data_IF_060041468517
#
_entry.id   IF_060041468517
#
_cell.length_a   1.000
_cell.length_b   1.000
_cell.length_c   1.000
_cell.angle_alpha   90.00
_cell.angle_beta   90.00
_cell.angle_gamma   90.00
#
_symmetry.space_group_name_H-M   'P 1'
#
loop_
_entity.id
_entity.type
_entity.pdbx_description
1 polymer ?
#
# COMPACT_ATOMS: atom_id res chain seq x y z
N UNK A 1 23.86 8.32 25.86
CA UNK A 1 23.10 7.31 25.88
C UNK A 1 21.20 7.60 26.57
N UNK A 2 21.29 8.01 28.05
CA UNK A 2 19.98 7.96 28.59
C UNK A 2 18.57 9.25 27.66
N UNK A 3 19.08 10.84 26.43
CA UNK A 3 18.35 11.33 26.29
C UNK A 3 17.83 10.45 24.55
N UNK A 4 18.15 9.28 24.33
CA UNK A 4 17.61 8.51 23.08
C UNK A 4 15.95 7.88 24.25
N UNK A 5 16.32 7.53 24.88
CA UNK A 5 15.19 6.98 26.03
C UNK A 5 13.90 7.31 26.15
N UNK A 6 14.47 8.81 27.15
CA UNK A 6 13.46 9.62 27.12
C UNK A 6 12.32 9.98 25.80
N UNK A 7 13.11 10.22 24.87
CA UNK A 7 12.32 10.57 23.63
C UNK A 7 11.45 9.96 22.75
N UNK A 8 12.07 8.45 23.11
CA UNK A 8 11.36 7.41 22.93
C UNK A 8 10.08 7.15 23.47
N UNK A 9 10.16 6.97 24.97
CA UNK A 9 8.91 7.06 25.74
C UNK A 9 7.74 7.58 24.92
N UNK A 10 8.21 9.44 25.22
CA UNK A 10 7.57 10.56 24.67
C UNK A 10 6.46 9.77 23.17
N UNK A 11 7.38 9.76 21.99
CA UNK A 11 6.83 8.86 20.94
C UNK A 11 5.35 8.31 21.08
N UNK A 12 6.00 6.99 22.27
CA UNK A 12 5.27 6.05 22.11
C UNK A 12 3.78 6.71 23.22
N UNK A 13 4.04 7.32 23.77
CA UNK A 13 2.98 8.56 24.69
C UNK A 13 1.76 8.75 23.55
N UNK A 14 2.61 8.97 22.35
CA UNK A 14 1.55 9.95 21.35
C UNK A 14 0.70 9.07 20.67
N UNK A 15 0.77 7.53 20.56
CA UNK A 15 0.79 6.84 19.57
C UNK A 15 -1.17 6.97 20.08
N UNK A 16 -1.35 6.64 21.57
CA UNK A 16 -2.83 6.79 21.67
C UNK A 16 -3.52 8.06 21.11
N UNK A 17 -2.87 9.13 21.16
CA UNK A 17 -3.57 10.28 20.80
C UNK A 17 -3.70 10.27 19.43
N UNK A 18 -2.84 10.00 18.76
CA UNK A 18 -3.44 9.47 17.09
C UNK A 18 -4.60 8.53 16.81
N UNK A 19 -4.58 7.58 17.86
CA UNK A 19 -5.38 6.62 17.72
C UNK A 19 -6.85 6.79 17.83
N UNK A 20 -6.60 7.53 18.78
CA UNK A 20 -8.32 8.39 19.00
C UNK A 20 -8.66 9.62 18.30
N UNK A 21 -7.61 10.14 17.45
CA UNK A 21 -7.53 11.50 16.27
C UNK A 21 -8.41 10.62 15.08
N UNK A 22 -7.94 9.30 15.05
CA UNK A 22 -8.18 8.23 13.83
C UNK A 22 -9.79 7.99 13.79
N UNK A 23 -9.99 7.32 15.46
CA UNK A 23 -11.36 6.97 15.53
C UNK A 23 -12.37 8.07 15.12
N UNK A 24 -12.26 9.12 16.16
CA UNK A 24 -13.03 10.43 15.95
C UNK A 24 -13.40 10.62 14.49
N UNK A 25 -12.34 11.09 13.76
CA UNK A 25 -11.94 11.27 12.31
C UNK A 25 -13.14 10.67 11.87
N UNK A 26 -12.84 9.04 11.65
CA UNK A 26 -13.80 8.02 10.99
C UNK A 26 -15.20 8.21 11.27
N UNK A 27 -15.56 8.49 12.76
CA UNK A 27 -16.87 8.90 13.21
C UNK A 27 -18.16 9.75 12.37
N UNK A 28 -16.91 10.97 12.54
CA UNK A 28 -17.41 12.36 11.78
C UNK A 28 -17.51 12.34 10.31
N UNK A 29 -16.16 11.63 9.36
CA UNK A 29 -16.53 11.33 7.82
C UNK A 29 -17.29 10.84 7.43
N UNK A 30 -17.85 9.74 8.13
CA UNK A 30 -18.99 8.82 7.47
C UNK A 30 -19.92 9.41 7.25
N UNK A 31 -20.62 10.72 7.73
CA UNK A 31 -21.61 11.83 7.58
C UNK A 31 -21.72 12.37 6.41
N UNK A 32 -20.45 12.25 6.01
CA UNK A 32 -20.29 13.96 4.82
C UNK A 32 -21.08 12.71 3.54
N UNK A 33 -21.85 13.55 2.91
CA UNK A 33 -21.95 13.36 1.58
C UNK A 33 -20.80 13.61 0.43
N UNK A 34 -20.01 12.63 0.49
CA UNK A 34 -19.09 12.48 -0.20
C UNK A 34 -19.18 10.82 -0.69
N UNK A 35 -18.61 10.78 -1.91
CA UNK A 35 -18.52 9.57 -2.52
C UNK A 35 -17.89 8.32 -2.24
N UNK A 36 -18.44 6.78 -1.83
CA UNK A 36 -17.59 5.80 -1.31
C UNK A 36 -15.90 5.52 -0.97
N UNK A 37 -16.06 5.74 -2.78
CA UNK A 37 -14.73 5.19 -2.39
C UNK A 37 -13.70 6.41 -2.55
N UNK A 38 -14.23 7.55 -2.60
CA UNK A 38 -13.41 8.57 -2.17
C UNK A 38 -12.98 8.62 -0.60
N UNK A 39 -13.92 8.36 0.12
CA UNK A 39 -13.93 7.96 1.72
C UNK A 39 -13.26 7.00 2.15
N UNK A 40 -12.58 5.72 1.00
CA UNK A 40 -12.11 4.29 1.05
C UNK A 40 -10.61 5.36 0.74
N UNK A 41 -10.40 5.72 0.33
CA UNK A 41 -9.24 6.20 -0.02
C UNK A 41 -8.66 7.22 1.08
N UNK A 42 -9.66 8.10 1.29
CA UNK A 42 -8.99 8.77 2.58
C UNK A 42 -8.83 8.23 4.23
N UNK A 43 -10.01 7.25 4.28
CA UNK A 43 -9.75 6.36 5.34
C UNK A 43 -8.18 5.04 5.01
N UNK A 44 -8.02 4.98 3.82
CA UNK A 44 -6.17 4.11 3.67
C UNK A 44 -5.30 5.45 4.21
N UNK A 45 -5.63 6.45 3.59
CA UNK A 45 -4.59 7.71 4.09
C UNK A 45 -4.33 8.00 5.35
N UNK A 46 -5.62 7.70 5.93
CA UNK A 46 -5.53 8.53 7.37
C UNK A 46 -4.97 6.82 8.72
N UNK A 47 -5.64 5.70 8.16
CA UNK A 47 -4.24 4.52 8.71
C UNK A 47 -3.46 4.61 8.35
N UNK A 48 -2.87 4.71 6.94
CA UNK A 48 -1.64 4.94 6.85
C UNK A 48 -0.69 5.76 7.92
N UNK A 49 -1.20 6.84 8.44
CA UNK A 49 -0.64 7.55 9.23
C UNK A 49 -0.72 7.21 10.73
N UNK A 50 -1.33 6.80 10.96
CA UNK A 50 -1.32 6.10 12.26
C UNK A 50 -0.16 4.95 12.12
N UNK A 51 -0.33 4.23 11.44
CA UNK A 51 0.84 2.98 11.05
C UNK A 51 2.29 3.88 10.90
N UNK A 52 2.49 4.87 10.51
CA UNK A 52 3.51 5.65 10.64
C UNK A 52 4.28 6.01 11.75
N UNK A 53 3.01 6.64 12.48
CA UNK A 53 3.13 7.35 14.15
C UNK A 53 3.24 5.84 14.81
N UNK A 54 2.98 4.71 14.83
CA UNK A 54 3.33 3.46 15.38
C UNK A 54 4.75 3.11 14.91
N UNK A 55 4.78 2.84 13.54
CA UNK A 55 5.98 2.26 13.90
C UNK A 55 8.19 3.09 14.23
N UNK A 56 7.26 4.64 14.05
CA UNK A 56 8.27 5.88 14.94
C UNK A 56 7.74 5.88 16.00
N UNK A 57 7.19 5.54 16.57
CA UNK A 57 7.18 5.93 18.20
C UNK A 57 7.61 4.45 18.59
N UNK A 58 7.72 3.01 18.14
CA UNK A 58 8.56 1.87 18.23
C UNK A 58 9.86 1.91 17.73
N UNK A 59 10.13 2.87 16.36
CA UNK A 59 11.37 3.13 16.30
C UNK A 59 12.71 3.07 17.46
N UNK A 60 14.08 2.09 17.58
CA UNK A 60 14.85 2.30 18.22
C UNK A 60 16.14 3.45 18.37
N UNK A 61 16.18 3.68 16.94
CA UNK A 61 16.63 4.70 16.40
C UNK A 61 15.80 5.87 15.72
N UNK A 62 16.65 7.05 15.69
CA UNK A 62 15.84 8.06 14.84
C UNK A 62 15.80 8.33 13.43
N UNK A 63 14.51 8.50 12.52
CA UNK A 63 15.13 8.19 11.11
C UNK A 63 15.47 9.99 10.64
N UNK A 64 16.42 9.95 9.47
CA UNK A 64 17.24 10.71 8.91
C UNK A 64 17.39 10.42 7.54
N UNK A 65 17.65 11.77 7.03
CA UNK A 65 17.66 11.37 5.41
C UNK A 65 19.29 11.57 5.03
N UNK A 66 19.32 11.06 3.97
CA UNK A 66 20.54 10.28 3.60
C UNK A 66 21.84 11.45 3.15
N UNK A 67 21.09 12.14 2.52
CA UNK A 67 21.78 13.88 2.27
C UNK A 67 22.56 14.08 3.31
N UNK A 68 20.88 14.57 4.32
CA UNK A 68 21.43 15.53 5.26
C UNK A 68 20.96 14.83 6.70
N UNK A 69 21.81 14.00 7.27
CA UNK A 69 21.60 13.24 8.68
C UNK A 69 21.26 14.14 9.94
N UNK A 70 21.11 15.72 10.20
CA UNK A 70 21.52 16.58 11.00
C UNK A 70 20.35 17.86 11.01
N UNK A 71 19.26 17.67 11.32
CA UNK A 71 18.49 18.50 11.32
C UNK A 71 18.74 19.70 12.71
N UNK A 72 20.15 20.22 12.39
CA UNK A 72 20.01 21.47 13.37
C UNK A 72 19.78 22.42 12.62
N UNK A 73 18.50 22.93 12.96
CA UNK A 73 18.60 24.63 12.52
C UNK A 73 16.91 24.93 13.15
N UNK A 74 16.48 26.13 12.92
CA UNK A 74 15.06 27.16 13.54
C UNK A 74 14.32 25.78 13.52
N UNK A 75 13.00 26.47 14.06
CA UNK A 75 11.90 25.68 14.32
C UNK A 75 10.91 25.26 13.15
N UNK A 76 11.50 25.78 12.10
CA UNK A 76 10.94 25.97 10.41
C UNK A 76 11.09 24.62 10.18
N UNK A 77 12.85 24.58 10.02
CA UNK A 77 13.75 23.18 9.57
C UNK A 77 12.95 22.51 10.47
N UNK A 78 12.88 21.81 11.68
CA UNK A 78 12.29 20.88 11.91
C UNK A 78 11.29 20.50 11.68
N UNK A 79 10.27 21.74 11.71
CA UNK A 79 8.90 21.50 11.40
C UNK A 79 9.06 20.76 9.16
N UNK A 80 9.63 21.83 8.61
CA UNK A 80 9.81 20.82 7.21
C UNK A 80 10.36 19.89 6.99
N UNK A 81 11.21 19.37 7.89
CA UNK A 81 11.91 18.14 8.52
C UNK A 81 10.36 17.32 8.96
N UNK A 82 10.07 17.31 9.74
CA UNK A 82 8.73 16.30 9.94
C UNK A 82 7.99 16.09 9.64
N UNK A 83 7.37 17.51 8.19
CA UNK A 83 6.40 17.15 7.25
C UNK A 83 6.85 16.51 6.14
N UNK A 84 8.70 16.79 6.08
CA UNK A 84 9.02 15.52 4.57
C UNK A 84 8.90 13.96 5.32
N UNK A 85 9.50 13.84 6.36
CA UNK A 85 9.13 12.68 6.89
C UNK A 85 7.97 11.84 6.98
N UNK A 86 6.94 12.86 7.17
CA UNK A 86 5.64 12.57 7.18
C UNK A 86 4.70 11.64 5.35
N UNK A 87 5.02 12.79 4.83
CA UNK A 87 4.63 12.82 3.29
C UNK A 87 5.86 12.08 2.57
N UNK A 88 6.60 11.24 3.58
CA UNK A 88 7.32 10.02 2.55
C UNK A 88 7.26 8.69 3.15
N UNK A 89 5.79 8.12 2.42
CA UNK A 89 5.34 6.98 3.05
C UNK A 89 6.22 5.81 2.19
N UNK A 90 7.15 5.83 1.36
CA UNK A 90 8.19 4.78 0.66
C UNK A 90 9.78 4.97 0.97
N UNK A 91 9.61 5.94 1.77
CA UNK A 91 11.47 6.62 2.75
C UNK A 91 12.38 6.91 1.44
N UNK A 92 12.72 7.47 0.02
CA UNK A 92 12.83 7.69 -0.77
C UNK A 92 13.96 8.92 -0.23
N UNK A 93 15.53 8.49 0.03
CA UNK A 93 16.15 9.44 0.22
C UNK A 93 16.05 9.79 1.93
N UNK A 94 15.68 8.50 2.75
CA UNK A 94 15.49 8.67 3.84
C UNK A 94 16.24 7.37 4.69
N UNK A 95 16.43 6.73 6.20
CA UNK A 95 17.12 5.65 6.33
C UNK A 95 16.27 4.53 6.48
N UNK A 96 15.10 4.67 6.02
CA UNK A 96 13.85 3.88 5.87
C UNK A 96 13.61 3.38 4.80
N UNK A 97 12.97 2.55 4.72
CA UNK A 97 11.94 1.87 3.31
C UNK A 97 12.52 1.33 2.13
N UNK A 98 12.72 1.45 0.58
CA UNK A 98 12.86 0.66 -0.38
C UNK A 98 13.98 1.98 -1.60
N UNK A 99 15.03 1.13 -0.85
CA UNK A 99 16.22 2.16 -2.42
C UNK A 99 15.65 2.30 -3.27
N UNK A 100 15.59 3.30 -4.15
CA UNK A 100 15.39 3.39 -4.93
C UNK A 100 16.65 4.01 -5.73
N UNK A 101 16.96 3.16 -6.81
CA UNK A 101 18.13 4.36 -7.88
C UNK A 101 17.90 5.54 -8.10
N UNK A 102 18.53 6.45 -8.38
CA UNK A 102 17.94 7.72 -8.01
C UNK A 102 18.08 7.70 -10.12
N UNK A 103 16.92 8.37 -10.75
CA UNK A 103 17.02 8.73 -11.83
C UNK A 103 17.18 9.82 -12.71
N UNK A 104 18.80 10.14 -13.02
CA UNK A 104 19.07 11.15 -13.34
C UNK A 104 18.69 11.30 -14.92
N UNK A 105 17.30 12.08 -14.98
CA UNK A 105 16.93 12.40 -16.26
C UNK A 105 16.30 14.03 -16.09
N UNK A 106 16.31 14.05 -17.68
CA UNK A 106 16.24 15.53 -18.33
C UNK A 106 14.74 15.71 -17.72
N UNK A 107 14.29 16.81 -17.37
CA UNK A 107 12.97 18.02 -17.50
C UNK A 107 11.97 17.02 -17.89
N UNK A 108 12.35 17.54 -19.39
CA UNK A 108 11.89 17.20 -21.04
C UNK A 108 11.33 15.74 -20.46
N UNK A 109 12.39 14.81 -20.35
CA UNK A 109 12.25 13.59 -20.49
C UNK A 109 11.53 13.00 -19.28
N UNK A 110 11.03 13.13 -18.07
CA UNK A 110 10.64 13.50 -17.05
C UNK A 110 9.25 13.50 -17.11
N UNK A 111 9.13 14.98 -17.81
CA UNK A 111 7.80 15.32 -18.20
C UNK A 111 6.92 14.41 -19.20
N UNK A 112 7.82 14.06 -20.12
CA UNK A 112 7.09 13.35 -21.57
C UNK A 112 6.67 11.72 -20.66
N UNK A 113 7.85 10.96 -20.11
CA UNK A 113 7.44 9.96 -19.12
C UNK A 113 6.15 9.97 -18.49
N UNK A 114 5.74 10.65 -16.96
CA UNK A 114 4.94 11.53 -16.58
C UNK A 114 3.73 11.21 -17.59
N UNK A 115 3.70 11.72 -18.70
CA UNK A 115 2.42 12.70 -18.97
C UNK A 115 1.93 11.20 -19.86
N UNK A 116 2.83 10.35 -20.72
CA UNK A 116 2.79 9.45 -21.56
C UNK A 116 1.94 8.06 -20.44
N UNK A 117 2.39 8.56 -19.44
CA UNK A 117 1.89 7.41 -18.27
C UNK A 117 0.79 7.92 -17.70
N UNK A 118 0.33 8.65 -17.57
CA UNK A 118 -0.90 9.72 -17.20
C UNK A 118 -2.11 9.43 -18.27
N UNK A 119 -1.80 9.35 -19.47
CA UNK A 119 -2.78 9.27 -20.84
C UNK A 119 -3.04 7.86 -21.18
N UNK A 120 -1.82 6.85 -20.41
CA UNK A 120 -2.22 5.79 -20.52
C UNK A 120 -3.04 4.94 -19.44
N UNK A 121 -2.79 5.58 -18.45
CA UNK A 121 -3.73 5.17 -16.87
C UNK A 121 -5.49 6.06 -16.95
N UNK A 122 -5.69 6.56 -18.01
CA UNK A 122 -6.63 7.80 -18.04
C UNK A 122 -7.51 6.80 -19.28
N UNK A 123 -6.76 6.26 -20.49
CA UNK A 123 -7.54 5.10 -21.13
C UNK A 123 -8.25 3.87 -20.28
N UNK A 124 -7.64 3.54 -19.37
CA UNK A 124 -7.75 2.47 -18.94
C UNK A 124 -8.65 2.67 -17.84
N UNK A 125 -8.58 4.00 -16.95
CA UNK A 125 -9.95 4.54 -16.53
C UNK A 125 -10.84 4.56 -16.78
N UNK A 126 -11.53 5.22 -18.49
CA UNK A 126 -12.25 5.46 -18.96
C UNK A 126 -13.00 4.29 -19.44
N UNK A 127 -11.96 2.69 -19.98
CA UNK A 127 -12.86 1.91 -20.66
C UNK A 127 -12.94 1.05 -19.51
N UNK A 128 -12.73 0.75 -18.30
CA UNK A 128 -12.96 -0.06 -16.88
C UNK A 128 -14.15 0.38 -16.43
N UNK A 129 -14.26 2.22 -16.33
CA UNK A 129 -15.45 2.79 -15.83
C UNK A 129 -16.63 2.53 -17.21
N UNK A 130 -16.52 2.27 -18.30
CA UNK A 130 -17.58 1.80 -19.24
C UNK A 130 -17.60 0.45 -19.20
N UNK A 131 -16.84 -0.32 -19.02
CA UNK A 131 -16.92 -1.80 -18.98
C UNK A 131 -18.38 -1.99 -18.00
N UNK A 132 -18.15 -1.47 -16.68
CA UNK A 132 -18.72 -1.92 -15.24
C UNK A 132 -19.98 -0.82 -15.29
N UNK A 133 -20.07 0.09 -15.76
CA UNK A 133 -21.34 1.02 -16.62
C UNK A 133 -22.42 -0.33 -17.46
N UNK A 134 -21.51 -1.10 -17.79
CA UNK A 134 -22.24 -2.05 -19.48
C UNK A 134 -22.67 -3.35 -18.23
N UNK A 135 -21.74 -3.76 -17.77
CA UNK A 135 -21.64 -4.90 -16.10
C UNK A 135 -23.01 -4.52 -15.62
N UNK A 136 -22.92 -3.48 -15.27
CA UNK A 136 -24.16 -2.93 -14.19
C UNK A 136 -24.05 -3.53 -12.62
N UNK A 137 -23.05 -2.55 -11.95
CA UNK A 137 -22.69 -2.72 -10.79
C UNK A 137 -23.43 -3.17 -9.80
N UNK A 138 -23.67 -4.20 -9.52
CA UNK A 138 -25.19 -5.09 -8.50
C UNK A 138 -24.62 -6.01 -7.74
N UNK A 139 -24.91 -5.94 -6.25
CA UNK A 139 -24.79 -6.74 -5.22
C UNK A 139 -25.06 -8.14 -5.75
N UNK A 140 -26.53 -7.59 -6.10
CA UNK A 140 -27.63 -9.16 -5.99
C UNK A 140 -27.06 -9.81 -7.76
N UNK A 141 -25.52 -9.11 -8.35
CA UNK A 141 -25.54 -10.25 -9.87
C UNK A 141 -25.41 -11.87 -9.86
N UNK A 142 -26.58 -11.96 -10.82
CA UNK A 142 -26.45 -13.38 -10.91
C UNK A 142 -25.85 -14.61 -10.93
N UNK A 143 -24.64 -13.59 -12.05
CA UNK A 143 -23.97 -14.91 -12.49
C UNK A 143 -22.25 -14.44 -11.98
N UNK A 144 -21.81 -15.60 -11.73
CA UNK A 144 -20.35 -15.72 -11.23
C UNK A 144 -19.12 -15.11 -12.28
N UNK A 145 -19.53 -15.24 -13.33
CA UNK A 145 -18.71 -14.70 -14.81
C UNK A 145 -18.76 -13.16 -14.80
N UNK A 146 -19.57 -12.52 -14.26
CA UNK A 146 -19.89 -11.06 -14.46
C UNK A 146 -19.51 -10.51 -13.12
N UNK A 147 -19.34 -11.15 -11.72
CA UNK A 147 -18.61 -10.73 -10.23
C UNK A 147 -17.02 -10.78 -10.60
N UNK A 148 -16.44 -11.53 -11.72
CA UNK A 148 -15.38 -11.77 -11.81
C UNK A 148 -14.37 -11.11 -12.90
N UNK A 149 -15.59 -10.52 -13.78
CA UNK A 149 -15.15 -9.12 -14.62
C UNK A 149 -15.34 -8.22 -13.96
N UNK A 150 -16.29 -7.69 -13.01
CA UNK A 150 -16.21 -6.59 -12.04
C UNK A 150 -15.04 -6.39 -11.76
N UNK A 151 -14.63 -7.69 -10.49
CA UNK A 151 -13.13 -7.68 -9.83
C UNK A 151 -11.78 -7.48 -10.96
N UNK A 152 -12.16 -7.93 -12.20
CA UNK A 152 -11.03 -7.59 -12.71
C UNK A 152 -11.16 -5.87 -13.11
N UNK A 153 -12.42 -5.47 -13.64
CA UNK A 153 -12.22 -3.73 -14.12
C UNK A 153 -12.10 -3.10 -12.51
N UNK A 154 -12.82 -3.67 -11.20
CA UNK A 154 -12.24 -2.61 -9.98
C UNK A 154 -10.69 -2.53 -9.75
N UNK A 155 -10.47 -3.68 -10.04
CA UNK A 155 -8.89 -3.95 -9.94
C UNK A 155 -8.05 -3.12 -10.97
N UNK A 156 -8.56 -2.96 -12.03
CA UNK A 156 -7.88 -2.20 -13.32
C UNK A 156 -7.59 -0.68 -12.56
N UNK A 157 -8.89 -0.50 -12.13
CA UNK A 157 -9.41 1.19 -11.96
C UNK A 157 -8.64 1.62 -10.07
N UNK A 158 -8.54 0.72 -9.49
CA UNK A 158 -7.88 0.65 -8.11
C UNK A 158 -6.12 1.21 -8.49
N UNK A 159 -5.89 0.27 -9.56
CA UNK A 159 -4.22 0.21 -9.84
C UNK A 159 -4.01 1.69 -10.52
N UNK A 160 -5.09 2.10 -11.93
CA UNK A 160 -4.76 3.18 -12.13
C UNK A 160 -4.84 4.40 -11.78
N UNK A 161 -5.80 4.49 -10.90
CA UNK A 161 -5.73 5.53 -9.93
C UNK A 161 -4.80 5.63 -9.04
N UNK A 162 -4.20 4.85 -8.43
CA UNK A 162 -3.41 4.89 -7.51
C UNK A 162 -1.71 5.31 -8.48
N UNK A 163 -1.58 4.86 -9.43
CA UNK A 163 -0.47 5.47 -10.33
C UNK A 163 -0.84 6.84 -11.03
N UNK A 164 -1.81 6.82 -11.22
CA UNK A 164 -2.68 8.36 -11.66
C UNK A 164 -1.98 9.56 -10.78
N UNK A 165 -2.41 9.29 -9.08
CA UNK A 165 -2.08 9.99 -8.23
C UNK A 165 -0.58 10.29 -8.02
N UNK A 166 0.16 9.09 -8.14
CA UNK A 166 1.95 9.17 -8.36
C UNK A 166 1.98 10.23 -9.36
N UNK A 167 1.63 10.22 -10.59
CA UNK A 167 2.14 11.04 -11.63
C UNK A 167 1.31 12.35 -11.43
N UNK A 168 0.54 12.49 -10.48
CA UNK A 168 0.01 14.21 -10.57
C UNK A 168 1.03 14.97 -9.39
N UNK A 169 1.32 13.95 -8.47
CA UNK A 169 2.98 14.33 -7.37
C UNK A 169 3.95 14.66 -8.55
N UNK A 170 4.27 13.66 -9.50
CA UNK A 170 5.38 14.05 -10.20
C UNK A 170 5.49 15.44 -11.11
N UNK A 171 3.91 16.12 -11.28
CA UNK A 171 3.76 16.98 -12.02
C UNK A 171 3.93 17.89 -11.08
N UNK A 172 3.55 18.13 -9.70
CA UNK A 172 3.74 19.34 -9.19
C UNK A 172 5.42 19.20 -8.61
N UNK A 173 5.85 18.37 -8.61
CA UNK A 173 7.48 18.37 -8.07
C UNK A 173 8.21 19.00 -8.86
N UNK A 174 7.70 18.74 -10.76
CA UNK A 174 8.32 19.64 -11.87
C UNK A 174 7.66 20.83 -11.69
N UNK A 175 6.33 21.21 -11.56
CA UNK A 175 6.23 22.54 -11.32
C UNK A 175 6.84 23.45 -10.49
N UNK A 176 6.95 22.84 -8.66
CA UNK A 176 8.20 23.64 -8.19
C UNK A 176 9.10 23.71 -7.99
N UNK A 177 9.89 22.90 -8.89
CA UNK A 177 11.03 23.27 -9.53
C UNK A 177 12.52 22.06 -8.16
N UNK A 178 11.41 21.00 -7.45
CA UNK A 178 11.91 20.45 -6.51
C UNK A 178 12.90 19.12 -6.91
N UNK A 179 13.33 18.27 -6.46
CA UNK A 179 14.63 17.33 -7.04
C UNK A 179 13.59 16.28 -7.43
N UNK A 180 13.74 16.21 -8.79
CA UNK A 180 13.10 14.82 -9.60
C UNK A 180 13.54 13.60 -9.41
N UNK A 181 14.67 13.44 -8.81
CA UNK A 181 15.23 12.06 -8.33
C UNK A 181 14.32 11.61 -7.38
N UNK A 182 13.93 12.50 -6.21
CA UNK A 182 13.22 11.93 -4.98
C UNK A 182 11.72 11.79 -5.32
N UNK A 183 11.06 11.42 -6.58
CA UNK A 183 9.70 11.26 -7.13
C UNK A 183 9.92 10.24 -8.64
N UNK A 184 9.69 9.16 -8.27
CA UNK A 184 10.29 7.98 -8.54
C UNK A 184 8.28 8.27 -9.63
N UNK A 185 8.02 6.98 -10.11
CA UNK A 185 6.71 6.61 -10.45
C UNK A 185 6.20 5.65 -8.60
N UNK A 186 4.81 6.00 -8.59
CA UNK A 186 4.38 4.55 -7.52
C UNK A 186 4.53 3.57 -8.48
N UNK A 187 4.42 2.91 -8.90
CA UNK A 187 4.04 1.73 -9.26
C UNK A 187 4.81 1.31 -10.36
N UNK A 188 6.11 0.51 -10.10
CA UNK A 188 6.83 -0.22 -11.01
C UNK A 188 5.72 -1.66 -12.19
N UNK A 189 5.31 -0.57 -12.64
CA UNK A 189 4.03 -1.53 -13.85
C UNK A 189 3.43 -2.84 -13.33
N UNK A 190 2.68 -2.67 -12.67
CA UNK A 190 1.73 -4.18 -12.05
C UNK A 190 1.61 -5.20 -13.13
N UNK A 191 1.16 -4.92 -14.34
CA UNK A 191 0.69 -5.47 -15.41
C UNK A 191 2.00 -6.55 -15.88
N UNK A 192 3.32 -6.36 -15.89
CA UNK A 192 4.72 -6.41 -16.17
C UNK A 192 5.01 -8.03 -15.54
N UNK A 193 4.24 -8.04 -14.01
CA UNK A 193 4.54 -9.15 -13.16
C UNK A 193 4.15 -10.60 -13.44
N UNK A 194 5.27 -11.23 -13.17
CA UNK A 194 5.22 -12.79 -13.65
C UNK A 194 4.97 -13.90 -12.51
N UNK A 195 4.87 -13.52 -11.40
CA UNK A 195 4.51 -14.33 -10.45
C UNK A 195 4.02 -13.57 -8.98
N UNK A 196 3.52 -13.58 -8.06
CA UNK A 196 2.72 -13.07 -7.00
C UNK A 196 4.05 -12.41 -6.18
N UNK A 197 5.24 -13.26 -6.28
CA UNK A 197 6.36 -12.50 -5.21
C UNK A 197 6.82 -11.00 -5.99
N UNK A 198 6.86 -11.09 -7.48
CA UNK A 198 7.29 -9.97 -8.09
C UNK A 198 6.23 -8.59 -8.33
N UNK A 199 4.97 -9.08 -8.15
CA UNK A 199 3.67 -8.09 -8.06
C UNK A 199 3.99 -7.49 -7.14
N UNK A 200 3.58 -8.48 -5.98
CA UNK A 200 3.69 -7.74 -4.14
C UNK A 200 4.52 -6.52 -4.22
N UNK A 201 6.13 -7.46 -4.17
CA UNK A 201 7.09 -6.67 -3.48
C UNK A 201 7.74 -5.82 -4.02
N UNK A 202 7.73 -5.81 -5.66
CA UNK A 202 8.57 -4.83 -6.75
C UNK A 202 7.36 -3.71 -7.05
N UNK A 203 6.62 -4.77 -7.81
CA UNK A 203 5.63 -3.67 -9.16
C UNK A 203 4.27 -2.88 -8.30
N UNK A 204 4.08 -3.63 -7.39
CA UNK A 204 2.72 -2.78 -6.76
C UNK A 204 2.86 -1.60 -5.70
N UNK A 205 3.63 -2.49 -4.48
CA UNK A 205 3.99 -2.02 -3.30
C UNK A 205 5.11 -1.40 -2.82
N UNK A 206 4.98 -0.32 -3.45
CA UNK A 206 6.13 0.70 -3.45
C UNK A 206 6.14 1.47 -2.03
N UNK A 207 4.93 2.16 -1.81
CA UNK A 207 4.77 3.04 -0.45
C UNK A 207 4.16 2.29 0.52
N UNK A 208 3.83 1.57 0.84
CA UNK A 208 3.06 1.02 2.12
C UNK A 208 3.73 -0.24 2.45
N UNK A 209 4.49 -0.92 1.49
CA UNK A 209 5.05 -2.39 2.17
C UNK A 209 5.95 -1.85 3.59
N UNK A 210 7.26 -0.53 3.65
CA UNK A 210 7.76 -0.62 4.78
C UNK A 210 6.19 -0.58 6.41
N UNK A 211 5.61 -0.05 6.03
CA UNK A 211 4.88 -0.06 7.34
C UNK A 211 4.30 -1.30 7.18
N UNK A 212 3.94 -2.01 6.05
CA UNK A 212 2.75 -3.55 6.60
C UNK A 212 4.06 -4.22 7.23
N UNK A 213 5.36 -4.20 6.80
CA UNK A 213 6.27 -5.11 7.15
C UNK A 213 7.02 -4.82 8.59
N UNK A 214 6.66 -3.06 9.09
CA UNK A 214 7.21 -2.83 10.48
C UNK A 214 6.27 -3.23 11.30
N UNK A 215 4.75 -2.66 11.37
CA UNK A 215 3.81 -2.80 12.25
C UNK A 215 3.42 -4.64 12.12
N UNK A 216 3.03 -5.52 10.41
CA UNK A 216 2.76 -6.76 10.90
C UNK A 216 3.62 -7.93 10.96
N UNK A 217 4.66 -7.95 9.96
CA UNK A 217 5.77 -8.86 9.50
C UNK A 217 6.57 -9.08 10.92
N UNK A 218 7.38 -7.99 10.93
CA UNK A 218 8.67 -7.69 12.12
C UNK A 218 8.29 -8.02 13.70
N UNK A 219 6.97 -7.57 14.20
CA UNK A 219 6.48 -8.36 15.23
C UNK A 219 5.84 -10.04 15.72
N UNK A 220 5.54 -10.34 14.47
CA UNK A 220 5.33 -11.73 14.03
C UNK A 220 6.07 -12.60 14.45
N UNK A 221 7.08 -12.22 13.27
CA UNK A 221 7.75 -12.82 12.98
C UNK A 221 9.71 -13.10 14.40
N UNK A 222 9.55 -12.12 15.03
CA UNK A 222 9.81 -12.03 16.52
C UNK A 222 9.60 -12.33 17.17
N UNK A 223 8.27 -12.73 17.29
CA UNK A 223 7.47 -13.36 18.63
C UNK A 223 7.85 -14.96 18.28
N UNK A 224 7.55 -15.46 16.99
CA UNK A 224 7.78 -16.96 16.66
C UNK A 224 9.31 -17.41 16.94
N UNK A 225 10.32 -16.04 16.10
CA UNK A 225 11.78 -16.72 16.54
C UNK A 225 12.07 -16.92 17.73
N UNK A 226 11.72 -16.23 18.60
CA UNK A 226 11.70 -16.23 20.22
C UNK A 226 11.12 -17.55 20.98
N UNK A 227 10.05 -17.58 20.15
CA UNK A 227 9.36 -19.17 20.56
C UNK A 227 10.06 -20.52 20.43
N UNK A 228 10.18 -20.51 18.80
CA UNK A 228 10.53 -21.66 17.76
C UNK A 228 12.08 -21.74 17.16
N UNK A 229 12.49 -20.05 17.47
CA UNK A 229 13.43 -20.36 16.93
C UNK A 229 13.99 -19.84 15.31
N UNK A 230 14.69 -19.17 14.62
CA UNK A 230 14.96 -18.69 13.10
C UNK A 230 14.78 -20.08 12.29
N UNK A 231 14.04 -20.00 11.30
CA UNK A 231 13.48 -20.91 10.54
C UNK A 231 12.62 -20.14 9.42
N UNK A 232 11.79 -21.69 8.56
CA UNK A 232 11.13 -21.19 7.69
C UNK A 232 9.42 -21.05 8.43
N UNK A 233 9.18 -21.52 9.19
CA UNK A 233 8.26 -20.95 10.20
C UNK A 233 8.12 -18.97 10.47
N UNK A 234 9.26 -18.15 10.84
CA UNK A 234 9.57 -17.25 10.91
C UNK A 234 9.55 -16.63 10.21
N UNK A 235 9.96 -16.58 9.35
CA UNK A 235 9.65 -16.10 7.48
C UNK A 235 8.56 -16.53 6.91
N UNK A 236 7.46 -17.48 6.83
CA UNK A 236 6.07 -17.51 6.67
C UNK A 236 5.64 -16.73 7.73
N UNK A 237 5.37 -16.41 9.01
CA UNK A 237 4.93 -15.77 9.81
C UNK A 237 5.08 -13.74 9.07
N UNK A 238 6.26 -13.65 8.97
CA UNK A 238 6.63 -12.25 8.87
C UNK A 238 5.93 -12.04 7.03
N UNK A 239 5.63 -13.02 6.22
CA UNK A 239 5.32 -12.41 5.34
C UNK A 239 3.79 -12.85 5.53
N UNK A 240 2.82 -13.35 6.35
CA UNK A 240 1.73 -13.81 6.61
C UNK A 240 1.67 -12.65 7.43
N UNK A 241 1.59 -12.30 8.69
CA UNK A 241 2.05 -10.81 9.08
C UNK A 241 1.99 -9.70 8.66
N UNK A 242 2.99 -9.69 7.41
CA UNK A 242 2.58 -8.47 6.47
C UNK A 242 1.62 -8.30 5.72
N UNK A 243 0.91 -8.94 5.19
CA UNK A 243 -0.18 -9.34 4.59
C UNK A 243 -1.15 -9.25 5.53
N UNK A 244 -1.36 -9.78 6.18
CA UNK A 244 -2.68 -9.28 7.41
C UNK A 244 -2.91 -8.16 7.66
N UNK A 245 -2.24 -7.21 8.05
CA UNK A 245 -2.14 -5.72 8.60
C UNK A 245 -2.49 -4.82 7.16
N UNK A 246 -1.67 -5.46 5.76
CA UNK A 246 -2.84 -4.84 4.31
C UNK A 246 -4.00 -5.11 4.15
N UNK A 247 -4.19 -6.23 5.04
CA UNK A 247 -5.61 -6.47 4.89
C UNK A 247 -6.38 -5.65 6.12
N UNK A 248 -5.97 -5.91 7.17
CA UNK A 248 -7.06 -4.79 8.04
C UNK A 248 -7.00 -3.58 7.85
N UNK A 249 -6.06 -2.95 6.92
CA UNK A 249 -5.95 -1.30 6.71
C UNK A 249 -7.34 -1.22 5.78
N UNK A 250 -7.53 -2.41 4.80
CA UNK A 250 -8.72 -2.25 3.78
C UNK A 250 -9.86 -2.82 4.63
N UNK A 251 -10.08 -3.23 5.84
CA UNK A 251 -10.80 -3.49 6.36
C UNK A 251 -11.34 -2.00 7.55
N UNK A 252 -10.39 -1.24 7.90
CA UNK A 252 -10.13 -0.07 8.65
C UNK A 252 -11.02 0.58 7.56
N UNK A 253 -10.37 1.05 6.45
CA UNK A 253 -10.58 2.03 5.28
C UNK A 253 -12.34 1.86 4.78
N UNK A 254 -12.99 0.71 4.92
CA UNK A 254 -14.10 0.21 4.81
C UNK A 254 -14.93 0.50 5.71
N UNK A 255 -14.74 0.20 6.74
CA UNK A 255 -15.18 1.16 8.10
C UNK A 255 -15.70 2.62 8.39
N UNK A 256 -14.17 3.35 7.61
CA UNK A 256 -14.16 4.41 8.03
C UNK A 256 -15.17 5.06 6.52
N UNK A 257 -15.40 4.57 5.32
CA UNK A 257 -16.00 4.92 4.69
C UNK A 257 -17.52 4.83 4.56
N UNK A 258 -17.67 3.17 5.72
CA UNK A 258 -19.26 3.13 5.54
C UNK A 258 -20.04 2.77 7.09
N UNK A 259 -19.55 1.26 7.55
CA UNK A 259 -19.67 0.33 8.54
C UNK A 259 -18.66 -0.28 8.71
N UNK A 260 -19.01 -1.16 10.17
CA UNK A 260 -18.14 -2.44 10.36
C UNK A 260 -18.84 -3.14 9.33
N UNK A 261 -17.96 -4.12 9.16
CA UNK A 261 -17.50 -5.39 8.18
C UNK A 261 -17.38 -6.33 8.83
N UNK A 262 -18.15 -6.91 9.15
CA UNK A 262 -17.60 -8.68 10.16
C UNK A 262 -17.12 -9.82 9.45
N UNK A 263 -17.24 -9.91 7.71
CA UNK A 263 -16.83 -10.98 7.16
C UNK A 263 -14.96 -10.96 7.15
N UNK A 264 -14.47 -10.14 7.23
CA UNK A 264 -13.34 -9.99 7.20
C UNK A 264 -13.05 -9.81 5.84
N UNK A 265 -13.74 -10.01 4.81
CA UNK A 265 -13.29 -10.37 3.17
C UNK A 265 -12.46 -10.06 2.35
N UNK A 266 -12.06 -8.42 3.03
CA UNK A 266 -11.07 -7.69 2.36
C UNK A 266 -9.46 -8.55 2.63
N UNK A 267 -9.71 -8.48 4.12
CA UNK A 267 -8.33 -9.36 4.62
C UNK A 267 -8.09 -10.32 4.30
N UNK A 268 -8.99 -11.29 3.88
CA UNK A 268 -9.12 -12.76 3.04
C UNK A 268 -8.14 -12.56 2.05
N UNK A 269 -8.79 -11.31 1.17
CA UNK A 269 -8.03 -11.28 0.16
C UNK A 269 -6.57 -11.06 0.18
N UNK A 270 -6.30 -10.02 0.59
CA UNK A 270 -4.38 -9.89 1.22
C UNK A 270 -3.96 -10.95 1.75
N UNK A 271 -4.55 -11.58 2.78
CA UNK A 271 -3.83 -12.47 3.65
C UNK A 271 -3.65 -14.13 2.46
N UNK A 272 -4.28 -14.33 1.43
CA UNK A 272 -4.24 -14.99 0.63
C UNK A 272 -3.39 -14.82 -0.46
N UNK A 273 -3.44 -13.79 -0.40
CA UNK A 273 -1.42 -13.16 -1.15
C UNK A 273 -0.30 -13.54 -0.44
N UNK A 274 -0.32 -13.66 1.09
CA UNK A 274 0.67 -14.06 1.70
C UNK A 274 0.34 -15.71 1.37
N UNK A 275 -0.28 -16.59 1.50
CA UNK A 275 -0.24 -17.80 1.01
C UNK A 275 0.26 -17.94 -0.59
N UNK A 276 -0.23 -17.36 -1.18
CA UNK A 276 0.36 -17.32 -2.33
C UNK A 276 1.92 -17.20 -3.36
N UNK A 277 2.12 -16.52 -1.95
CA UNK A 277 3.78 -16.14 -2.60
C UNK A 277 4.54 -17.24 -1.66
N UNK A 278 3.94 -17.92 -0.52
CA UNK A 278 4.42 -19.09 -0.07
C UNK A 278 4.09 -20.03 -0.46
N UNK A 279 3.23 -20.45 -1.37
CA UNK A 279 3.64 -21.41 -2.22
C UNK A 279 3.99 -21.31 -3.42
N UNK A 280 4.45 -20.04 -4.29
CA UNK A 280 5.16 -19.79 -4.91
C UNK A 280 7.30 -19.96 -4.36
N UNK A 281 7.31 -19.83 -3.27
CA UNK A 281 8.64 -20.42 -2.72
C UNK A 281 8.47 -21.85 -2.44
N UNK A 282 7.64 -22.20 -1.89
CA UNK A 282 7.56 -23.84 -1.66
C UNK A 282 7.81 -24.83 -3.29
N UNK A 283 7.00 -23.97 -4.37
CA UNK A 283 7.43 -24.75 -5.90
C UNK A 283 8.48 -24.48 -6.14
N UNK A 284 9.29 -24.05 -5.62
CA UNK A 284 10.84 -23.07 -6.19
C UNK A 284 11.71 -24.67 -4.91
N UNK A 285 11.03 -24.66 -4.47
CA UNK A 285 11.98 -25.69 -3.37
C UNK A 285 11.73 -27.44 -3.81
N UNK A 286 10.39 -27.29 -4.07
CA UNK A 286 10.61 -28.47 -4.74
C UNK A 286 10.63 -29.27 -6.46
N UNK A 287 10.89 -27.97 -7.08
CA UNK A 287 10.71 -28.09 -8.33
C UNK A 287 12.14 -27.61 -8.84
N UNK A 288 12.63 -26.64 -8.18
CA UNK A 288 14.01 -25.78 -8.22
C UNK A 288 13.82 -24.55 -9.44
N UNK A 289 12.42 -24.73 -9.65
CA UNK A 289 12.21 -24.00 -10.92
C UNK A 289 11.22 -22.96 -10.34
N UNK A 290 11.59 -21.07 -10.52
CA UNK A 290 11.19 -20.07 -9.98
C UNK A 290 9.68 -20.09 -11.36
N UNK A 291 8.04 -19.81 -10.10
CA UNK A 291 7.39 -19.42 -11.00
C UNK A 291 7.51 -18.20 -11.97
N UNK A 292 7.18 -18.18 -13.23
CA UNK A 292 7.54 -17.06 -13.80
C UNK A 292 7.13 -17.14 -15.55
N UNK A 293 7.49 -16.46 -16.25
CA UNK A 293 6.81 -16.42 -17.82
C UNK A 293 5.43 -16.15 -18.11
N UNK A 294 5.15 -16.64 -19.14
CA UNK A 294 3.64 -16.59 -19.09
C UNK A 294 2.91 -17.20 -18.23
N UNK A 295 3.20 -18.58 -18.09
CA UNK A 295 2.57 -19.09 -16.94
C UNK A 295 2.35 -18.66 -15.87
N UNK A 296 3.63 -17.96 -14.97
CA UNK A 296 3.51 -17.35 -14.03
C UNK A 296 2.43 -16.44 -13.65
N UNK A 297 2.20 -15.40 -15.29
CA UNK A 297 1.46 -14.40 -15.15
C UNK A 297 0.08 -14.60 -14.92
N UNK A 298 -0.07 -16.26 -15.84
CA UNK A 298 -1.75 -16.41 -15.76
C UNK A 298 -1.91 -17.03 -14.18
N UNK A 299 -1.06 -17.65 -14.16
CA UNK A 299 -0.86 -18.02 -11.98
C UNK A 299 -1.46 -16.92 -11.39
N UNK A 300 -0.85 -15.57 -11.73
CA UNK A 300 -0.21 -14.63 -11.06
C UNK A 300 -2.00 -13.71 -11.33
N UNK A 301 -2.24 -13.98 -12.01
CA UNK A 301 -3.49 -12.93 -12.90
C UNK A 301 -4.88 -14.46 -11.85
N UNK A 302 -4.67 -15.73 -12.22
CA UNK A 302 -5.89 -16.18 -11.74
C UNK A 302 -5.76 -15.98 -10.47
N UNK A 303 -4.67 -16.17 -9.20
CA UNK A 303 -4.97 -15.77 -8.04
C UNK A 303 -5.40 -14.40 -7.72
N UNK A 304 -5.16 -13.51 -8.16
CA UNK A 304 -5.66 -11.92 -7.83
C UNK A 304 -6.98 -11.92 -7.87
N UNK A 305 -7.43 -12.22 -9.32
CA UNK A 305 -9.12 -12.30 -10.13
C UNK A 305 -9.67 -13.15 -9.06
N UNK A 306 -9.37 -14.37 -8.49
CA UNK A 306 -10.26 -15.34 -7.90
C UNK A 306 -10.43 -14.81 -6.80
N UNK A 307 -9.33 -14.59 -6.00
CA UNK A 307 -9.32 -13.84 -4.14
C UNK A 307 -9.86 -12.90 -4.44
N UNK A 308 -9.26 -11.66 -5.29
CA UNK A 308 -9.96 -10.34 -5.00
C UNK A 308 -11.74 -10.20 -5.58
N UNK A 309 -12.30 -11.11 -5.82
CA UNK A 309 -13.59 -11.16 -5.63
C UNK A 309 -13.89 -11.08 -4.04
N UNK A 310 -13.91 -11.55 -3.22
CA UNK A 310 -14.16 -11.66 -2.02
C UNK A 310 -13.99 -9.80 -1.21
N UNK A 311 -12.79 -9.49 -1.54
CA UNK A 311 -12.89 -8.07 -1.39
C UNK A 311 -13.75 -6.97 -2.21
N UNK A 312 -13.93 -7.09 -3.53
CA UNK A 312 -14.76 -6.56 -4.28
C UNK A 312 -16.60 -6.68 -3.99
N UNK A 313 -16.92 -8.14 -4.10
CA UNK A 313 -18.34 -8.19 -3.56
C UNK A 313 -18.35 -7.41 -2.60
N UNK A 314 -17.62 -7.49 -1.27
CA UNK A 314 -17.65 -6.50 -0.07
C UNK A 314 -17.82 -5.24 -0.77
N UNK A 315 -16.77 -4.42 -1.06
CA UNK A 315 -16.91 -3.41 -1.64
C UNK A 315 -18.22 -3.12 -2.08
N UNK A 316 -18.90 -3.21 -3.14
CA UNK A 316 -20.32 -3.28 -3.65
C UNK A 316 -21.33 -3.64 -2.55
N UNK A 317 -21.46 -4.53 -2.01
CA UNK A 317 -22.27 -4.96 -0.84
C UNK A 317 -22.55 -3.68 -0.17
N UNK A 318 -21.74 -2.97 0.24
CA UNK A 318 -21.30 -1.88 1.40
C UNK A 318 -21.35 -0.30 0.46
N UNK A 319 -21.78 -0.85 -0.63
CA UNK A 319 -21.79 0.84 -1.55
C UNK A 319 -20.61 1.93 -1.99
N UNK A 320 -19.31 0.92 -1.74
CA UNK A 320 -18.38 2.10 -1.79
C UNK A 320 -18.02 1.82 -3.19
N UNK A 321 -18.42 1.06 -4.19
CA UNK A 321 -17.55 0.92 -5.81
C UNK A 321 -19.11 0.83 -6.67
#
# INVERSE_FOLDING_TARGET
MPHNQSARLIRIGLIPITLVFLIFSGSQWRTLAVDGWIKFLIGCSFNTYFFQTLVWGMASEPYYKLADPNPTGSIFDRLSFAISLHSSPRGIGWSFGVPVKASNQTRIKFLYDTLRRLSFNLLIIASSSISLGVININPSAPSLLLRYLMTFFVGTLAWTVLDSAGCIIRLFALAFNQDLSEYPFFLDSPIQGTNLADFWSRRWHSLLKHVFVEVGGRPIEGLVRHCVGDGILSRTCLILGTFTVSGLEHEFSLWFATSLEKSFRTTLFFFAQGLGVILEAFFFRKTGKKVGGWIGRVWMFFWLIFWGRFMIDALIEKGVV
#
